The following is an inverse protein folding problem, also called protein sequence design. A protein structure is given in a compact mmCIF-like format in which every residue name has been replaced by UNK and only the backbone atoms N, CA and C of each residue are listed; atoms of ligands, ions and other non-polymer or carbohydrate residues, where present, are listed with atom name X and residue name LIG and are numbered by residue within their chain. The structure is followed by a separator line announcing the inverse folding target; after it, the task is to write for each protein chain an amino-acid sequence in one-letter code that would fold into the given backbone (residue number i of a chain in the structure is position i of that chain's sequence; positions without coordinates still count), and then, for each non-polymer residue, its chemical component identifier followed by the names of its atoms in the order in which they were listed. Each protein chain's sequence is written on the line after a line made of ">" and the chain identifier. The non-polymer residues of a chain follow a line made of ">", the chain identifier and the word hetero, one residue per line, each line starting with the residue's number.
data_IF_959212692109
#
_entry.id   IF_959212692109
#
_cell.length_a   1.000
_cell.length_b   1.000
_cell.length_c   1.000
_cell.angle_alpha   90.00
_cell.angle_beta   90.00
_cell.angle_gamma   90.00
#
_symmetry.space_group_name_H-M   'P 1'
#
loop_
_entity.id
_entity.type
_entity.pdbx_description
1 polymer ?
#
# COMPACT_ATOMS: atom_id res chain seq x y z
N UNK A 1 -42.70 -6.32 -41.24
CA UNK A 1 -42.31 -5.22 -40.89
C UNK A 1 -41.58 -5.42 -39.46
N UNK A 2 -40.05 -5.82 -39.50
CA UNK A 2 -39.01 -6.18 -38.27
C UNK A 2 -39.11 -5.22 -37.84
N UNK A 3 -39.22 -4.82 -36.51
CA UNK A 3 -38.51 -3.83 -35.63
C UNK A 3 -37.58 -4.46 -34.96
N UNK A 4 -36.40 -3.33 -35.29
CA UNK A 4 -34.62 -3.54 -34.71
C UNK A 4 -34.75 -3.48 -33.45
N UNK A 5 -34.36 -4.19 -32.63
CA UNK A 5 -33.33 -4.56 -31.59
C UNK A 5 -33.36 -3.17 -30.94
N UNK A 6 -33.44 -2.65 -29.96
CA UNK A 6 -32.97 -1.75 -28.92
C UNK A 6 -32.01 -1.98 -28.09
N UNK A 7 -30.54 -2.19 -28.48
CA UNK A 7 -29.54 -1.77 -27.59
C UNK A 7 -29.29 -0.92 -26.89
N UNK A 8 -29.81 -0.91 -25.46
CA UNK A 8 -29.54 -0.13 -24.12
C UNK A 8 -28.73 -1.13 -23.40
N UNK A 9 -27.02 -0.11 -23.75
CA UNK A 9 -26.00 -0.74 -22.61
C UNK A 9 -26.26 -0.93 -20.95
N UNK A 10 -26.72 -1.49 -20.80
CA UNK A 10 -26.51 -1.84 -19.13
C UNK A 10 -25.93 -3.54 -18.88
N UNK A 11 -24.52 -3.47 -19.05
CA UNK A 11 -23.75 -4.28 -17.87
C UNK A 11 -22.44 -4.48 -18.00
N UNK A 12 -21.83 -2.78 -18.31
CA UNK A 12 -20.38 -2.32 -18.24
C UNK A 12 -19.94 -2.19 -17.20
N UNK A 13 -20.44 -2.32 -16.03
CA UNK A 13 -19.65 -2.18 -14.74
C UNK A 13 -19.01 -3.62 -14.39
N UNK A 14 -18.58 -3.87 -14.32
CA UNK A 14 -17.63 -4.90 -13.95
C UNK A 14 -17.76 -5.31 -12.64
N UNK A 15 -17.89 -6.18 -12.73
CA UNK A 15 -18.27 -7.16 -11.09
C UNK A 15 -16.84 -6.80 -10.64
N UNK A 16 -15.99 -5.52 -9.96
CA UNK A 16 -15.30 -5.53 -9.53
C UNK A 16 -15.77 -6.26 -7.95
N UNK A 17 -15.31 -7.63 -7.92
CA UNK A 17 -15.65 -8.72 -7.18
C UNK A 17 -15.50 -7.52 -5.62
N UNK A 18 -16.57 -7.36 -4.69
CA UNK A 18 -16.05 -6.58 -3.58
C UNK A 18 -15.41 -7.78 -2.54
N UNK A 19 -14.66 -6.82 -2.02
CA UNK A 19 -13.31 -6.92 -1.51
C UNK A 19 -13.39 -7.85 -0.15
N UNK A 20 -13.14 -9.48 -0.28
CA UNK A 20 -13.84 -10.23 0.75
C UNK A 20 -13.37 -9.95 2.21
N UNK A 21 -11.58 -9.60 2.02
CA UNK A 21 -11.01 -9.61 3.02
C UNK A 21 -9.80 -8.34 2.99
N UNK A 22 -9.68 -8.10 4.41
CA UNK A 22 -8.85 -6.86 4.57
C UNK A 22 -7.82 -7.03 4.29
N UNK A 23 -6.99 -6.11 3.91
CA UNK A 23 -5.60 -6.31 3.54
C UNK A 23 -4.71 -4.84 3.43
N UNK A 24 -3.51 -5.73 4.36
CA UNK A 24 -1.93 -4.19 4.66
C UNK A 24 -0.80 -4.93 3.92
N UNK A 25 -0.11 -4.14 3.11
CA UNK A 25 1.06 -4.65 1.95
C UNK A 25 2.04 -3.69 2.49
N UNK A 26 3.22 -3.81 2.51
CA UNK A 26 3.78 -2.88 2.52
C UNK A 26 5.49 -3.25 1.41
N UNK A 27 5.58 -2.11 0.50
CA UNK A 27 6.42 -2.43 -0.19
C UNK A 27 7.89 -1.74 -0.20
N UNK A 28 9.01 -1.87 -0.85
CA UNK A 28 9.94 -0.87 -0.64
C UNK A 28 10.22 0.07 -1.99
N UNK A 29 10.52 1.12 -1.56
CA UNK A 29 10.68 2.13 -2.87
C UNK A 29 12.17 2.80 -2.32
N UNK A 30 12.85 3.33 -3.74
CA UNK A 30 14.16 3.94 -4.00
C UNK A 30 13.82 5.06 -4.39
N UNK A 31 14.21 6.23 -3.77
CA UNK A 31 15.14 6.44 -2.14
C UNK A 31 14.56 5.54 -0.94
N UNK A 32 15.28 5.02 -0.08
CA UNK A 32 14.92 4.27 0.98
C UNK A 32 13.52 4.67 1.74
N UNK A 33 12.58 4.52 1.22
CA UNK A 33 10.80 4.67 1.78
C UNK A 33 10.01 3.31 1.58
N UNK A 34 9.02 3.44 2.64
CA UNK A 34 8.34 2.50 2.28
C UNK A 34 6.91 2.71 1.48
N UNK A 35 6.34 2.05 1.19
CA UNK A 35 5.06 2.04 0.82
C UNK A 35 3.68 1.44 1.21
N UNK A 36 2.67 1.75 1.80
CA UNK A 36 2.16 0.91 2.47
C UNK A 36 0.92 1.68 2.10
N UNK A 37 0.08 0.07 2.02
CA UNK A 37 -1.26 -0.01 1.12
C UNK A 37 -1.98 -0.51 2.45
N UNK A 38 -3.13 -0.25 2.53
CA UNK A 38 -4.47 -1.16 2.43
C UNK A 38 -5.40 -0.94 2.49
N UNK A 39 -6.40 -1.73 2.67
CA UNK A 39 -7.91 -2.16 1.79
C UNK A 39 -8.73 -2.43 3.07
N UNK A 40 -9.73 -1.99 3.16
CA UNK A 40 -11.30 -2.48 4.00
C UNK A 40 -11.94 -3.76 3.41
N UNK A 41 -12.84 -4.97 3.48
CA UNK A 41 -13.76 -5.26 3.10
C UNK A 41 -15.12 -4.01 3.66
N UNK A 42 -16.09 -3.93 3.07
CA UNK A 42 -17.52 -3.49 3.08
C UNK A 42 -17.52 -3.21 4.94
N UNK A 43 -17.42 -4.62 5.34
CA UNK A 43 -18.04 -5.07 6.88
C UNK A 43 -16.92 -3.83 7.69
N UNK A 44 -15.92 -3.98 7.51
CA UNK A 44 -15.02 -3.10 8.46
C UNK A 44 -14.76 -1.65 8.14
N UNK A 45 -15.02 -1.49 6.76
CA UNK A 45 -15.61 -0.38 6.50
C UNK A 45 -16.43 0.62 7.18
N UNK A 46 -17.98 -0.22 6.76
CA UNK A 46 -19.15 0.00 7.72
C UNK A 46 -18.74 0.26 9.00
N UNK A 47 -17.46 -0.28 9.87
CA UNK A 47 -17.29 0.53 11.12
C UNK A 47 -16.73 1.40 11.45
N UNK A 48 -15.89 1.77 9.97
CA UNK A 48 -15.24 3.23 10.25
C UNK A 48 -16.33 4.12 10.50
N UNK A 49 -17.25 4.12 9.07
CA UNK A 49 -18.55 5.04 9.03
C UNK A 49 -19.60 5.11 10.04
N UNK A 50 -19.38 4.33 10.85
CA UNK A 50 -20.34 3.97 11.90
C UNK A 50 -20.26 4.76 13.24
N UNK A 51 -18.35 4.51 13.40
CA UNK A 51 -18.09 5.50 14.58
C UNK A 51 -17.28 4.48 15.44
N UNK A 52 -17.52 2.96 15.11
CA UNK A 52 -17.12 1.83 16.09
C UNK A 52 -15.55 2.21 16.08
N UNK A 53 -15.17 2.60 15.16
CA UNK A 53 -13.51 3.58 15.28
C UNK A 53 -13.36 4.54 14.83
N UNK A 54 -12.46 5.20 15.18
CA UNK A 54 -12.23 6.58 15.02
C UNK A 54 -12.02 7.01 13.93
N UNK A 55 -11.98 8.45 12.84
CA UNK A 55 -11.47 8.45 11.77
C UNK A 55 -10.00 8.37 11.05
N UNK A 56 -9.43 8.06 11.84
CA UNK A 56 -8.04 7.81 11.98
C UNK A 56 -7.27 6.94 12.21
N UNK A 57 -6.60 6.34 11.59
CA UNK A 57 -5.59 5.25 11.86
C UNK A 57 -4.44 5.40 12.11
N UNK A 58 -3.70 4.50 12.84
CA UNK A 58 -2.10 4.46 13.18
C UNK A 58 -1.46 3.66 12.47
N UNK A 59 -0.41 3.65 12.01
CA UNK A 59 0.27 2.90 11.03
C UNK A 59 1.45 2.94 11.46
N UNK A 60 1.97 1.89 12.48
CA UNK A 60 3.34 1.72 12.91
C UNK A 60 4.14 0.76 12.55
N UNK A 61 5.22 1.21 12.36
CA UNK A 61 6.60 0.11 11.80
C UNK A 61 7.14 -0.39 12.73
N UNK A 62 7.71 -1.67 12.42
CA UNK A 62 8.76 -2.57 13.21
C UNK A 62 9.27 -3.09 12.95
N UNK A 63 10.77 -3.04 13.52
CA UNK A 63 12.00 -4.33 12.59
C UNK A 63 11.05 -5.57 13.53
N UNK A 64 11.61 -6.45 11.71
CA UNK A 64 10.88 -7.88 11.84
C UNK A 64 11.72 -8.46 12.55
N UNK A 65 12.83 -8.40 13.25
CA UNK A 65 13.96 -9.27 13.77
C UNK A 65 13.26 -9.74 15.69
N UNK A 66 13.13 -8.28 16.39
CA UNK A 66 13.22 -8.02 17.26
C UNK A 66 11.20 -7.62 18.39
N UNK A 67 10.21 -7.06 16.46
CA UNK A 67 9.15 -6.58 16.78
C UNK A 67 9.28 -5.15 17.44
N UNK A 68 10.38 -4.79 18.01
CA UNK A 68 10.76 -3.57 18.29
C UNK A 68 9.65 -1.90 17.42
N UNK A 69 9.25 -1.20 17.78
CA UNK A 69 9.15 0.14 17.42
C UNK A 69 9.89 0.40 16.47
N UNK A 70 9.87 0.66 15.45
CA UNK A 70 10.87 2.04 14.56
C UNK A 70 10.13 3.35 14.03
N UNK A 71 8.64 3.35 14.42
CA UNK A 71 8.22 4.59 13.75
C UNK A 71 6.69 4.44 14.21
N UNK A 72 5.75 5.51 14.07
CA UNK A 72 4.19 5.25 14.18
C UNK A 72 3.90 6.76 13.45
N UNK A 73 2.79 6.86 12.68
CA UNK A 73 2.13 8.13 11.93
C UNK A 73 0.53 7.90 11.91
N UNK A 74 -0.01 8.96 11.89
CA UNK A 74 -1.57 8.82 12.09
C UNK A 74 -1.93 9.23 10.18
N UNK A 75 -3.03 8.27 9.63
CA UNK A 75 -3.55 8.51 8.59
C UNK A 75 -5.46 8.64 8.42
N UNK A 76 -5.69 9.19 7.87
CA UNK A 76 -7.27 8.98 7.27
C UNK A 76 -7.30 7.37 7.28
N UNK A 77 -8.45 6.80 7.77
CA UNK A 77 -8.75 5.53 7.12
C UNK A 77 -9.44 5.42 5.70
N UNK A 78 -9.41 5.91 4.94
CA UNK A 78 -9.97 5.85 3.93
C UNK A 78 -8.70 6.72 2.75
N UNK A 79 -7.66 6.86 3.50
CA UNK A 79 -7.01 7.35 2.54
C UNK A 79 -6.24 6.15 1.77
N UNK A 80 -5.70 4.44 2.42
CA UNK A 80 -5.76 3.70 1.35
C UNK A 80 -4.35 3.29 1.04
N UNK A 81 -3.51 4.61 1.31
CA UNK A 81 -1.59 4.38 1.55
C UNK A 81 -1.25 5.48 2.07
N UNK A 82 0.18 4.91 2.49
CA UNK A 82 1.47 5.78 2.84
C UNK A 82 2.60 5.79 2.83
N UNK A 83 2.97 7.02 2.56
CA UNK A 83 5.16 6.86 2.70
C UNK A 83 5.26 7.18 3.87
N UNK A 84 6.23 6.41 4.31
CA UNK A 84 6.84 6.39 5.53
C UNK A 84 8.59 6.05 5.52
N UNK A 85 9.22 6.75 5.76
CA UNK A 85 11.03 6.51 5.69
C UNK A 85 11.01 5.99 7.11
N UNK A 86 11.83 4.52 6.98
CA UNK A 86 12.17 3.47 7.91
C UNK A 86 13.60 4.44 8.35
N UNK A 87 13.79 4.26 10.05
CA UNK A 87 14.82 5.06 10.28
C UNK A 87 16.50 4.56 9.70
N UNK A 88 16.21 2.98 9.59
CA UNK A 88 17.76 2.48 8.93
C UNK A 88 17.58 2.22 7.44
N UNK A 89 18.89 1.85 6.79
CA UNK A 89 18.72 1.11 5.55
C UNK A 89 18.69 -0.31 5.73
N UNK A 90 18.78 -1.33 5.24
CA UNK A 90 19.70 -2.72 5.32
C UNK A 90 18.67 -3.15 6.15
N UNK A 91 17.54 -2.96 6.85
CA UNK A 91 16.93 -3.76 8.10
C UNK A 91 16.01 -4.05 7.86
N UNK A 92 15.00 -4.89 8.14
CA UNK A 92 14.06 -6.10 7.79
C UNK A 92 13.36 -4.74 8.10
N UNK A 93 11.85 -4.56 7.75
CA UNK A 93 10.65 -3.88 8.63
C UNK A 93 9.07 -4.45 8.37
N UNK A 94 8.40 -4.64 9.10
CA UNK A 94 6.66 -4.82 8.48
C UNK A 94 6.06 -3.67 9.26
N UNK A 95 4.85 -3.38 9.25
CA UNK A 95 3.62 -2.38 9.30
C UNK A 95 2.24 -3.44 10.12
N UNK A 96 2.16 -2.93 11.33
CA UNK A 96 0.87 -2.75 11.89
C UNK A 96 -0.24 -1.99 11.94
N UNK A 97 -1.28 -1.88 11.17
CA UNK A 97 -2.53 -0.58 11.50
C UNK A 97 -3.23 -0.86 12.96
N UNK A 98 -3.21 0.48 13.22
CA UNK A 98 -4.17 0.05 14.76
C UNK A 98 -5.64 1.28 14.46
N UNK A 99 -6.28 1.16 14.91
CA UNK A 99 -7.37 2.16 14.90
C UNK A 99 -8.02 2.23 16.74
N UNK A 100 -8.35 3.48 16.40
CA UNK A 100 -8.87 3.67 17.83
C UNK A 100 -10.20 3.34 18.04
N UNK A 101 -10.50 3.18 18.79
CA UNK A 101 -11.92 2.61 20.09
C UNK A 101 -12.55 4.18 20.15
N UNK A 102 -13.93 3.86 20.79
CA UNK A 102 -14.88 5.55 21.46
C UNK A 102 -14.24 5.64 22.70
N UNK A 103 -13.75 4.28 23.33
CA UNK A 103 -12.88 4.70 24.53
C UNK A 103 -11.67 5.15 24.71
N UNK A 104 -10.75 4.91 23.49
CA UNK A 104 -9.42 5.77 23.46
C UNK A 104 -8.53 4.54 23.62
N UNK A 105 -8.87 3.63 23.66
CA UNK A 105 -7.60 2.19 23.32
C UNK A 105 -7.58 2.16 21.89
N UNK A 106 -6.11 1.98 21.25
CA UNK A 106 -5.82 1.56 20.29
C UNK A 106 -6.02 -0.03 20.25
N UNK A 107 -6.59 -0.46 19.16
CA UNK A 107 -6.93 -2.09 18.82
C UNK A 107 -6.03 -2.52 17.03
N UNK A 108 -5.07 -3.23 17.34
CA UNK A 108 -4.43 -3.85 15.89
C UNK A 108 -5.54 -4.53 15.31
N UNK A 109 -5.47 -4.39 14.21
CA UNK A 109 -6.81 -4.30 12.67
C UNK A 109 -5.50 -5.01 11.76
N UNK A 110 -4.60 -4.67 11.31
CA UNK A 110 -3.99 -5.51 10.31
C UNK A 110 -2.41 -5.39 10.66
N UNK A 111 -1.58 -6.78 9.59
CA UNK A 111 -0.11 -6.56 9.74
C UNK A 111 0.58 -6.74 8.70
N UNK A 112 1.54 -6.55 7.94
CA UNK A 112 1.74 -6.73 6.48
C UNK A 112 2.56 -7.55 6.54
N UNK A 113 3.50 -7.62 5.18
CA UNK A 113 4.05 -8.71 5.23
C UNK A 113 5.73 -7.81 5.68
N UNK A 114 6.87 -8.69 5.38
CA UNK A 114 8.16 -7.65 5.85
C UNK A 114 8.71 -7.92 4.63
N UNK A 115 9.34 -6.43 4.72
CA UNK A 115 10.44 -6.04 3.53
C UNK A 115 11.94 -5.69 4.29
N UNK A 116 13.07 -5.98 3.48
CA UNK A 116 14.18 -5.35 3.76
C UNK A 116 14.61 -4.24 3.18
N UNK A 117 14.90 -3.30 3.51
CA UNK A 117 15.12 -1.72 3.08
C UNK A 117 16.38 -2.01 1.93
N UNK A 118 16.33 -1.50 0.92
CA UNK A 118 17.18 -1.25 0.20
C UNK A 118 18.69 -0.47 0.80
N UNK A 119 19.75 -0.59 1.02
CA UNK A 119 20.99 -0.06 1.27
C UNK A 119 21.44 1.06 -0.19
N UNK A 120 21.47 2.52 0.54
CA UNK A 120 21.62 3.16 -0.55
C UNK A 120 23.30 2.79 -1.03
N UNK A 121 23.04 2.37 -2.39
CA UNK A 121 25.24 2.32 -2.80
C UNK A 121 25.51 3.69 -2.95
N UNK A 122 26.99 3.82 -2.52
CA UNK A 122 27.47 4.87 -3.18
C UNK A 122 27.87 5.16 -4.18
N UNK A 123 27.61 4.22 -4.90
CA UNK A 123 28.40 4.60 -6.62
C UNK A 123 26.62 5.40 -7.14
N UNK A 124 27.03 6.49 -7.49
CA UNK A 124 26.26 7.71 -8.36
C UNK A 124 25.84 6.75 -8.99
N UNK A 125 24.39 7.20 -9.68
CA UNK A 125 23.62 6.62 -10.32
C UNK A 125 24.19 6.80 -11.69
N UNK A 126 25.14 6.02 -12.40
CA UNK A 126 25.51 5.97 -14.11
C UNK A 126 24.66 4.74 -13.87
N UNK A 127 23.46 5.31 -14.19
CA UNK A 127 21.92 4.63 -15.16
C UNK A 127 22.43 5.19 -16.35
N UNK A 128 23.74 5.19 -17.15
CA UNK A 128 23.83 5.26 -18.85
C UNK A 128 23.81 3.99 -19.30
N UNK A 129 22.00 3.44 -18.89
CA UNK A 129 21.66 2.31 -20.16
C UNK A 129 21.49 2.71 -21.23
N UNK A 130 22.31 3.34 -21.86
CA UNK A 130 22.66 3.48 -23.28
C UNK A 130 22.90 1.94 -23.60
N UNK A 131 21.80 1.86 -23.97
CA UNK A 131 21.51 0.56 -25.09
C UNK A 131 22.60 0.52 -26.47
N UNK A 132 23.83 0.30 -26.43
CA UNK A 132 24.89 0.82 -27.21
C UNK A 132 24.78 -0.34 -28.43
N UNK A 133 23.66 -1.70 -28.18
CA UNK A 133 24.19 -2.66 -29.19
C UNK A 133 22.73 -2.98 -29.73
N UNK A 134 22.15 -2.40 -29.69
CA UNK A 134 20.46 -2.11 -30.35
C UNK A 134 20.56 -0.71 -31.63
N UNK A 135 21.64 -0.40 -31.70
CA UNK A 135 22.23 0.39 -33.35
C UNK A 135 22.97 0.49 -33.52
N UNK A 136 23.07 -1.19 -34.17
CA UNK A 136 24.58 -1.76 -35.63
C UNK A 136 23.58 -1.71 -36.76
N UNK A 137 23.51 -0.93 -38.08
CA UNK A 137 23.53 -0.94 -38.97
C UNK A 137 21.66 -1.09 -38.83
N UNK A 138 20.98 0.31 -39.31
CA UNK A 138 20.24 0.39 -40.72
C UNK A 138 20.73 1.66 -41.16
N UNK A 139 20.96 1.47 -42.73
CA UNK A 139 21.36 2.67 -43.34
C UNK A 139 22.59 2.42 -43.88
N UNK A 140 23.06 2.31 -45.62
CA UNK A 140 22.53 2.03 -46.60
C UNK A 140 23.01 0.93 -46.99
#
# INVERSE_FOLDING_TARGET
>A
MEELTTGVMQHGQENLKAIEKDRLLMLARNPASVFIFWQFCSNKAGAFRQGVYGTEIRVRLFYSEDKTPAGDAAFSWDAFKAYLKPPLEGKAYFAALYAAKPGGDYEKLLESNSITMPVSSPLSAGSTYASAEFMKKALP
#
